data_IF_704264148120
#
_entry.id   IF_704264148120
#
_cell.length_a   1.000
_cell.length_b   1.000
_cell.length_c   1.000
_cell.angle_alpha   90.00
_cell.angle_beta   90.00
_cell.angle_gamma   90.00
#
_symmetry.space_group_name_H-M   'P 1'
#
loop_
_entity.id
_entity.type
_entity.pdbx_description
1 polymer ?
#
# COMPACT_ATOMS: atom_id res chain seq x y z
N UNK A 1 24.47 9.94 -18.56
CA UNK A 1 24.25 10.89 -17.75
C UNK A 1 22.71 10.54 -17.03
N UNK A 2 23.42 10.77 -15.59
CA UNK A 2 21.73 10.13 -14.74
C UNK A 2 21.29 11.69 -14.37
N UNK A 3 20.25 12.05 -14.99
CA UNK A 3 19.33 13.22 -14.29
C UNK A 3 19.05 13.49 -12.59
N UNK A 4 19.23 14.31 -12.11
CA UNK A 4 18.64 14.34 -10.85
C UNK A 4 16.96 14.33 -10.85
N UNK A 5 16.71 13.53 -9.94
CA UNK A 5 15.25 13.84 -9.28
C UNK A 5 14.14 14.73 -9.81
N UNK A 6 14.84 16.02 -9.51
CA UNK A 6 13.97 17.20 -9.61
C UNK A 6 14.15 17.38 -10.98
N UNK A 7 15.59 17.06 -12.46
CA UNK A 7 15.22 17.60 -13.15
C UNK A 7 14.27 16.54 -13.95
N UNK A 8 14.01 15.26 -13.33
CA UNK A 8 13.30 14.15 -13.94
C UNK A 8 11.95 14.61 -14.47
N UNK A 9 11.58 15.31 -13.18
CA UNK A 9 9.83 15.81 -12.65
C UNK A 9 9.66 17.16 -13.59
N UNK A 10 10.66 18.23 -13.61
CA UNK A 10 10.62 19.40 -14.78
C UNK A 10 10.53 18.91 -16.22
N UNK A 11 11.40 17.97 -16.20
CA UNK A 11 11.34 17.40 -18.10
C UNK A 11 9.95 16.63 -18.08
N UNK A 12 9.26 15.60 -17.04
CA UNK A 12 7.68 15.13 -17.50
C UNK A 12 6.85 16.42 -17.11
N UNK A 13 6.74 16.96 -16.42
CA UNK A 13 6.07 18.92 -16.40
C UNK A 13 6.05 19.24 -17.94
N UNK A 14 7.19 19.48 -18.40
CA UNK A 14 7.18 20.41 -20.07
C UNK A 14 6.80 19.61 -20.77
N UNK A 15 7.12 17.82 -20.94
CA UNK A 15 6.49 17.27 -21.92
C UNK A 15 4.92 17.33 -21.74
N UNK A 16 4.68 17.34 -20.83
CA UNK A 16 3.16 17.09 -20.55
C UNK A 16 2.46 18.28 -20.93
N UNK A 17 2.80 19.38 -20.22
CA UNK A 17 2.69 20.56 -20.58
C UNK A 17 2.75 20.73 -22.42
N UNK A 18 3.56 20.77 -22.91
CA UNK A 18 4.03 21.47 -24.29
C UNK A 18 3.28 20.39 -25.24
N UNK A 19 2.86 18.79 -24.81
CA UNK A 19 1.62 18.55 -25.78
C UNK A 19 0.21 18.64 -25.43
N UNK A 20 -0.24 19.46 -23.83
CA UNK A 20 -1.19 19.97 -24.28
C UNK A 20 -1.61 21.45 -24.76
N UNK A 21 -0.59 21.73 -25.68
CA UNK A 21 -0.08 23.16 -25.66
C UNK A 21 -0.45 24.48 -25.21
N UNK A 22 0.10 23.82 -23.92
CA UNK A 22 0.10 24.82 -22.47
C UNK A 22 1.51 25.85 -22.26
N UNK A 23 0.94 26.81 -22.30
CA UNK A 23 2.46 27.90 -22.41
C UNK A 23 3.18 28.34 -21.05
N UNK A 24 3.84 27.11 -20.50
CA UNK A 24 4.37 27.35 -18.96
C UNK A 24 5.52 27.79 -18.87
N UNK A 25 5.97 28.70 -18.32
CA UNK A 25 7.06 29.02 -18.32
C UNK A 25 7.99 28.49 -17.33
N UNK A 26 9.73 28.29 -17.77
CA UNK A 26 10.72 27.49 -16.81
C UNK A 26 10.41 27.73 -15.84
N UNK A 27 10.83 28.70 -15.03
CA UNK A 27 10.52 29.15 -13.74
C UNK A 27 9.08 28.72 -13.21
N UNK A 28 8.03 28.71 -14.03
CA UNK A 28 6.86 27.90 -12.72
C UNK A 28 7.09 26.72 -13.14
N UNK A 29 7.53 25.58 -14.35
CA UNK A 29 8.26 24.17 -14.56
C UNK A 29 8.53 23.84 -12.93
N UNK A 30 10.09 24.83 -13.02
CA UNK A 30 10.61 24.74 -11.40
C UNK A 30 9.99 24.46 -10.04
N UNK A 31 9.63 25.83 -10.01
CA UNK A 31 8.51 25.71 -8.94
C UNK A 31 7.41 24.80 -8.69
N UNK A 32 6.99 24.41 -9.54
CA UNK A 32 5.73 23.21 -9.76
C UNK A 32 6.92 21.38 -9.32
N UNK A 33 8.25 21.75 -9.80
CA UNK A 33 9.04 20.57 -9.75
C UNK A 33 9.78 20.30 -8.10
N UNK A 34 9.88 22.02 -7.69
CA UNK A 34 10.38 21.70 -6.60
C UNK A 34 9.19 21.29 -5.67
N UNK A 35 7.76 21.56 -5.78
CA UNK A 35 6.71 21.16 -4.61
C UNK A 35 6.31 20.12 -4.55
N UNK A 36 6.19 19.28 -6.21
CA UNK A 36 6.25 17.80 -5.62
C UNK A 36 7.48 16.91 -5.51
N UNK A 37 8.78 17.55 -6.22
CA UNK A 37 9.63 16.37 -5.02
C UNK A 37 9.83 16.73 -3.16
N UNK A 38 9.52 18.30 -3.00
CA UNK A 38 9.37 18.35 -1.36
C UNK A 38 8.54 17.11 -0.61
N UNK A 39 7.18 17.20 -1.65
CA UNK A 39 6.00 16.17 -0.61
C UNK A 39 6.51 14.89 -1.11
N UNK A 40 6.78 14.69 -1.84
CA UNK A 40 7.11 13.50 -2.22
C UNK A 40 7.99 12.84 -1.64
N UNK A 41 9.32 13.29 -0.74
CA UNK A 41 10.38 12.64 -0.70
C UNK A 41 10.17 12.82 0.97
N UNK A 42 8.82 13.16 1.74
CA UNK A 42 9.04 12.85 3.06
C UNK A 42 9.66 11.37 3.52
N UNK A 43 10.17 11.25 4.40
CA UNK A 43 11.19 10.00 5.37
C UNK A 43 10.06 8.90 5.49
N UNK A 44 9.08 9.15 5.64
CA UNK A 44 7.75 8.39 6.46
C UNK A 44 7.52 7.50 5.42
N UNK A 45 7.57 7.89 4.07
CA UNK A 45 6.83 7.28 2.46
C UNK A 45 7.57 6.09 2.07
N UNK A 46 7.16 4.45 1.76
CA UNK A 46 7.81 3.55 1.64
C UNK A 46 7.33 3.42 0.30
N UNK A 47 6.05 3.64 -0.05
CA UNK A 47 5.09 3.05 -0.99
C UNK A 47 4.99 4.25 -1.91
N UNK A 48 4.09 4.85 -1.56
CA UNK A 48 3.98 6.42 -2.46
C UNK A 48 5.62 7.20 -2.21
N UNK A 49 6.05 6.91 -3.11
CA UNK A 49 7.56 7.65 -3.48
C UNK A 49 7.42 7.78 -5.06
N UNK A 50 8.57 9.05 -5.00
CA UNK A 50 8.56 9.32 -6.42
C UNK A 50 9.17 8.11 -7.73
N UNK A 51 9.17 7.10 -6.52
CA UNK A 51 9.67 6.28 -7.75
C UNK A 51 8.41 5.56 -8.25
N UNK A 52 7.32 5.63 -7.54
CA UNK A 52 6.36 4.77 -7.98
C UNK A 52 5.81 5.76 -9.16
N UNK A 53 5.58 7.53 -8.79
CA UNK A 53 5.03 8.18 -9.27
C UNK A 53 5.70 8.50 -11.00
N UNK A 54 6.94 8.04 -10.93
CA UNK A 54 8.09 7.82 -12.36
C UNK A 54 7.66 6.59 -12.80
N UNK A 55 7.20 5.10 -12.27
CA UNK A 55 6.76 4.23 -13.24
C UNK A 55 4.97 5.01 -13.45
N UNK A 56 4.12 5.73 -12.97
CA UNK A 56 3.14 5.86 -13.47
C UNK A 56 3.66 7.43 -14.46
N UNK A 57 3.98 7.95 -14.85
CA UNK A 57 4.54 8.79 -15.63
C UNK A 57 5.17 8.34 -16.88
N UNK A 58 5.35 7.53 -16.51
CA UNK A 58 5.98 6.54 -17.90
C UNK A 58 5.27 5.97 -19.05
N UNK A 59 3.87 6.97 -19.13
CA UNK A 59 2.85 6.86 -20.00
C UNK A 59 2.59 7.96 -21.16
N UNK A 60 2.32 7.48 -22.61
CA UNK A 60 2.25 8.30 -23.90
C UNK A 60 0.70 9.22 -23.28
N UNK A 61 0.01 9.21 -22.18
CA UNK A 61 -1.06 10.38 -22.30
C UNK A 61 -0.82 11.49 -21.50
N UNK A 62 -0.92 12.78 -22.01
CA UNK A 62 0.16 13.96 -20.85
C UNK A 62 -0.92 13.84 -19.55
N UNK A 63 -2.21 13.94 -19.89
CA UNK A 63 -3.11 13.81 -18.54
C UNK A 63 -2.84 12.30 -17.48
N UNK A 64 -2.66 11.42 -17.55
CA UNK A 64 -2.06 10.68 -17.41
C UNK A 64 -0.47 11.04 -16.62
N UNK A 65 0.74 11.30 -17.07
CA UNK A 65 1.77 12.16 -17.08
C UNK A 65 1.13 13.28 -15.93
N UNK A 66 0.53 14.36 -16.04
CA UNK A 66 0.41 15.21 -14.75
C UNK A 66 -0.86 14.64 -13.38
N UNK A 67 -1.75 13.67 -13.80
CA UNK A 67 -2.32 13.17 -12.63
C UNK A 67 -1.08 12.27 -11.63
N UNK A 68 -0.28 11.42 -12.19
CA UNK A 68 1.09 10.93 -11.79
C UNK A 68 1.32 12.06 -10.95
N UNK A 69 1.61 12.70 -11.01
CA UNK A 69 2.62 13.73 -10.69
C UNK A 69 2.45 14.44 -9.25
N UNK A 70 0.81 14.27 -9.32
CA UNK A 70 0.06 15.15 -8.19
C UNK A 70 -0.65 14.28 -7.23
N UNK A 71 -1.20 12.61 -7.93
CA UNK A 71 -2.52 12.16 -6.97
C UNK A 71 -2.18 11.97 -5.80
N UNK A 72 -0.81 11.53 -5.13
CA UNK A 72 -0.29 11.01 -4.18
C UNK A 72 0.51 12.32 -2.87
N UNK A 73 0.19 13.79 -4.11
CA UNK A 73 0.71 14.52 -3.58
C UNK A 73 0.16 14.91 -1.49
N UNK A 74 -0.72 14.81 -1.25
CA UNK A 74 -1.00 14.75 0.21
C UNK A 74 -1.17 13.13 0.52
N UNK A 75 -0.54 12.83 1.52
CA UNK A 75 -0.82 11.78 2.20
C UNK A 75 -0.72 11.69 3.72
N UNK A 76 -1.82 12.66 4.00
CA UNK A 76 -2.20 12.86 5.54
C UNK A 76 -1.91 12.32 6.84
N UNK A 77 -2.08 11.16 6.41
CA UNK A 77 -2.00 10.11 8.01
C UNK A 77 -0.68 9.72 7.76
N UNK A 78 -0.07 9.55 7.20
CA UNK A 78 1.46 9.06 7.13
C UNK A 78 2.57 10.69 7.37
N UNK A 79 2.07 11.70 6.35
CA UNK A 79 2.94 12.97 6.83
C UNK A 79 2.16 13.42 7.73
N UNK A 80 1.36 12.71 8.59
CA UNK A 80 0.95 13.88 9.95
C UNK A 80 0.43 14.78 9.81
N UNK A 81 -0.03 15.32 9.04
CA UNK A 81 -0.75 16.55 8.41
C UNK A 81 -0.52 17.01 7.12
N UNK A 82 -1.02 17.96 6.51
CA UNK A 82 -0.59 18.44 5.38
C UNK A 82 1.08 19.42 5.10
N UNK A 83 1.67 18.97 4.25
CA UNK A 83 2.62 19.75 3.64
C UNK A 83 3.07 20.88 3.81
N UNK A 84 3.53 21.71 3.98
CA UNK A 84 3.16 23.39 4.36
C UNK A 84 2.75 24.09 2.89
N UNK A 85 3.55 23.14 2.01
CA UNK A 85 3.24 24.00 0.53
C UNK A 85 1.90 23.87 -0.09
N UNK A 86 1.30 22.55 -0.03
CA UNK A 86 0.36 22.03 0.17
C UNK A 86 -0.67 22.61 0.87
N UNK A 87 -0.59 22.95 2.68
CA UNK A 87 -1.69 23.68 3.27
C UNK A 87 -1.98 24.82 3.00
N UNK A 88 -0.84 26.00 2.40
CA UNK A 88 -1.27 27.14 1.96
C UNK A 88 -2.49 27.35 0.92
N UNK A 89 -2.70 26.06 0.30
CA UNK A 89 -3.98 26.05 -0.84
C UNK A 89 -5.00 25.83 0.03
N UNK A 90 -4.91 24.50 0.54
CA UNK A 90 -5.83 23.80 0.73
C UNK A 90 -6.54 24.51 2.07
N UNK A 91 -5.83 25.43 2.97
CA UNK A 91 -6.79 25.55 4.12
C UNK A 91 -7.62 26.86 4.05
N UNK A 92 -8.32 27.52 2.87
CA UNK A 92 -9.40 28.03 3.17
C UNK A 92 -10.76 27.15 2.44
N UNK A 93 -10.16 25.89 2.10
CA UNK A 93 -11.38 24.85 1.75
C UNK A 93 -11.09 23.37 2.55
N UNK A 94 -10.54 23.32 3.66
CA UNK A 94 -9.59 22.41 4.59
C UNK A 94 -9.86 22.38 5.72
N UNK A 95 -10.28 22.13 6.76
CA UNK A 95 -10.59 22.14 8.55
C UNK A 95 -9.43 21.21 9.09
N UNK A 96 -8.30 21.66 10.10
CA UNK A 96 -7.81 20.52 10.81
C UNK A 96 -8.46 20.95 12.10
N UNK A 97 -9.43 19.49 13.07
CA UNK A 97 -9.61 19.64 14.04
C UNK A 97 -9.90 18.07 14.81
N UNK A 98 -10.83 17.37 14.55
CA UNK A 98 -10.71 16.21 14.72
C UNK A 98 -10.68 15.19 13.54
N UNK A 99 -9.72 15.48 12.92
CA UNK A 99 -9.85 14.78 11.51
C UNK A 99 -9.73 15.53 10.58
N UNK A 100 -10.09 15.55 9.29
CA UNK A 100 -10.38 16.92 8.09
C UNK A 100 -11.48 17.13 7.83
N UNK A 101 -12.44 18.55 7.65
CA UNK A 101 -13.51 18.38 7.13
C UNK A 101 -13.15 19.47 6.18
N UNK A 102 -14.48 19.23 5.04
CA UNK A 102 -14.48 20.32 4.09
C UNK A 102 -15.33 21.40 4.81
N UNK A 103 -14.90 23.00 4.63
CA UNK A 103 -15.21 23.72 5.15
C UNK A 103 -16.59 23.76 4.61
N UNK A 104 -17.43 24.35 4.69
CA UNK A 104 -19.20 24.65 5.18
C UNK A 104 -19.20 26.06 4.35
N UNK A 105 -18.17 26.91 4.51
CA UNK A 105 -18.70 28.13 3.36
C UNK A 105 -17.57 28.43 2.13
N UNK A 106 -17.96 27.69 1.32
CA UNK A 106 -16.58 27.56 0.03
C UNK A 106 -17.68 28.91 -0.88
N UNK A 107 -16.64 29.92 -1.32
CA UNK A 107 -17.84 31.29 -1.65
C UNK A 107 -18.26 30.41 -3.07
N UNK A 108 -19.09 30.97 -3.94
CA UNK A 108 -19.96 30.39 -4.51
C UNK A 108 -18.59 30.71 -6.34
N UNK A 109 -18.30 32.10 -6.42
CA UNK A 109 -16.83 32.05 -7.17
C UNK A 109 -15.54 31.23 -7.15
N UNK A 110 -15.73 30.35 -6.23
CA UNK A 110 -14.37 29.03 -6.11
C UNK A 110 -14.75 27.69 -7.13
N UNK A 111 -15.24 28.35 -8.14
CA UNK A 111 -15.60 27.73 -9.34
C UNK A 111 -14.37 26.42 -9.06
N UNK A 112 -13.24 25.97 -8.73
CA UNK A 112 -12.53 24.85 -8.93
C UNK A 112 -12.75 23.79 -7.92
N UNK A 113 -13.33 24.61 -6.69
CA UNK A 113 -13.30 24.13 -5.37
C UNK A 113 -14.46 23.07 -5.60
N UNK A 114 -15.44 23.78 -6.03
CA UNK A 114 -16.98 23.27 -6.81
C UNK A 114 -17.25 22.50 -7.22
N UNK A 115 -16.20 21.94 -8.21
CA UNK A 115 -16.04 21.56 -9.66
C UNK A 115 -15.33 20.05 -8.79
N UNK A 116 -14.46 20.32 -7.97
CA UNK A 116 -13.92 19.20 -7.64
C UNK A 116 -14.44 18.65 -6.20
N UNK A 117 -15.51 19.31 -5.48
CA UNK A 117 -16.32 18.91 -4.56
C UNK A 117 -17.56 17.52 -5.54
N UNK A 118 -17.78 18.41 -6.85
CA UNK A 118 -18.97 17.82 -7.47
C UNK A 118 -18.38 16.21 -8.45
N UNK A 119 -17.26 16.30 -8.53
CA UNK A 119 -16.42 15.32 -8.92
C UNK A 119 -16.50 14.27 -8.29
N UNK A 120 -15.57 14.68 -7.23
CA UNK A 120 -15.68 13.30 -5.95
C UNK A 120 -17.07 13.21 -5.16
N UNK A 121 -18.17 13.76 -4.96
CA UNK A 121 -19.43 13.77 -4.84
C UNK A 121 -19.53 14.20 -3.48
N UNK A 122 -18.70 15.13 -2.73
CA UNK A 122 -18.52 15.50 -1.40
C UNK A 122 -19.38 16.82 -1.14
N UNK A 123 -19.77 17.18 -0.12
CA UNK A 123 -20.33 18.11 0.41
C UNK A 123 -19.97 18.61 1.38
N UNK A 124 -19.97 20.11 0.96
CA UNK A 124 -19.66 21.30 2.67
C UNK A 124 -19.34 21.00 3.73
N UNK A 125 -18.91 20.78 4.69
CA UNK A 125 -19.11 20.36 6.02
C UNK A 125 -18.82 18.85 6.29
N UNK A 126 -18.17 18.43 5.09
CA UNK A 126 -18.34 16.45 5.14
C UNK A 126 -16.73 16.35 5.92
N UNK A 127 -16.77 15.15 6.96
CA UNK A 127 -15.61 14.82 7.55
C UNK A 127 -15.09 13.83 6.20
N UNK A 128 -14.15 14.00 5.91
CA UNK A 128 -13.42 13.36 5.18
C UNK A 128 -12.70 12.22 6.18
N UNK A 129 -12.39 10.43 5.22
CA UNK A 129 -11.94 9.53 6.09
C UNK A 129 -10.66 9.04 4.80
N UNK A 130 -9.49 8.36 5.16
CA UNK A 130 -8.72 8.13 4.70
C UNK A 130 -9.15 6.96 3.73
N UNK A 131 -10.29 6.24 4.33
CA UNK A 131 -10.71 4.97 3.41
C UNK A 131 -11.94 5.61 2.41
N UNK A 132 -11.98 7.03 2.48
CA UNK A 132 -12.65 7.31 1.40
C UNK A 132 -12.45 8.74 0.51
N UNK A 133 -11.04 8.51 0.41
CA UNK A 133 -10.67 9.63 -0.62
C UNK A 133 -10.02 10.92 0.04
N UNK A 134 -9.81 10.66 1.40
CA UNK A 134 -8.94 12.06 2.28
C UNK A 134 -7.51 12.69 1.04
N UNK A 135 -6.75 11.99 0.59
CA UNK A 135 -5.67 12.02 0.58
C UNK A 135 -5.83 12.39 -1.41
N UNK A 136 -6.51 11.62 -2.06
CA UNK A 136 -6.97 11.84 -3.38
C UNK A 136 -7.68 13.13 -3.90
N UNK A 137 -8.40 13.59 -2.83
CA UNK A 137 -9.46 14.90 -2.90
C UNK A 137 -8.21 15.84 -2.47
N UNK A 138 -7.65 15.92 -1.92
CA UNK A 138 -6.91 17.12 -1.09
C UNK A 138 -6.02 17.38 -2.73
N UNK A 139 -5.26 16.43 -2.71
CA UNK A 139 -3.96 16.21 -3.65
C UNK A 139 -4.50 16.88 -5.16
N UNK A 140 -6.44 16.45 -5.46
CA UNK A 140 -6.88 17.04 -6.30
C UNK A 140 -7.24 18.17 -6.41
N UNK A 141 -7.57 18.93 -5.30
CA UNK A 141 -7.92 20.11 -5.36
C UNK A 141 -6.33 20.72 -5.17
N UNK A 142 -5.28 20.57 -4.14
CA UNK A 142 -4.36 21.03 -4.33
C UNK A 142 -3.74 21.50 -5.95
N UNK A 143 -3.93 20.27 -7.17
CA UNK A 143 -3.44 20.00 -8.04
C UNK A 143 -4.25 20.85 -9.16
N UNK A 144 -5.36 21.27 -8.95
CA UNK A 144 -6.54 22.17 -9.58
C UNK A 144 -5.97 23.77 -9.88
N UNK A 145 -5.54 23.95 -7.94
CA UNK A 145 -5.03 25.07 -7.70
C UNK A 145 -3.42 25.74 -8.54
N UNK A 146 -2.65 24.80 -8.30
CA UNK A 146 -1.15 24.66 -8.79
C UNK A 146 -1.14 24.76 -10.46
N UNK A 147 -2.39 24.37 -10.67
CA UNK A 147 -2.10 23.96 -12.59
C UNK A 147 -2.54 25.22 -13.05
N UNK A 148 -3.66 25.71 -12.44
CA UNK A 148 -4.93 26.70 -13.15
C UNK A 148 -4.61 27.61 -13.74
N UNK A 149 -3.42 28.26 -13.88
CA UNK A 149 -2.87 29.43 -14.62
C UNK A 149 -2.31 28.48 -16.20
N UNK A 150 -1.61 27.38 -15.93
CA UNK A 150 -1.16 26.77 -17.08
C UNK A 150 -2.50 26.18 -18.02
N UNK A 151 -3.42 25.38 -17.32
CA UNK A 151 -4.33 24.20 -18.01
C UNK A 151 -5.86 24.78 -17.78
N UNK A 152 -6.26 24.38 -19.21
CA UNK A 152 -8.18 25.42 -19.31
C UNK A 152 -8.57 24.53 -17.85
N UNK A 153 -10.36 24.50 -18.26
CA UNK A 153 -11.10 23.80 -17.20
C UNK A 153 -11.26 22.35 -17.51
N UNK A 154 -11.21 21.94 -19.15
CA UNK A 154 -10.87 20.66 -19.92
C UNK A 154 -10.25 19.64 -19.16
N UNK A 155 -9.07 20.42 -18.81
CA UNK A 155 -7.86 19.43 -18.87
C UNK A 155 -7.98 19.32 -17.02
N UNK A 156 -7.83 20.20 -16.72
CA UNK A 156 -8.09 20.15 -15.27
C UNK A 156 -9.20 19.02 -14.87
N UNK A 157 -10.73 19.07 -15.26
CA UNK A 157 -11.70 18.13 -14.95
C UNK A 157 -10.91 16.61 -15.43
N UNK A 158 -10.39 16.62 -16.13
CA UNK A 158 -9.49 15.30 -16.59
C UNK A 158 -8.95 15.06 -15.59
N UNK A 159 -7.93 15.90 -15.13
CA UNK A 159 -6.82 15.41 -14.18
C UNK A 159 -7.54 15.11 -12.62
N UNK A 160 -8.62 15.54 -12.41
CA UNK A 160 -9.42 15.61 -11.61
C UNK A 160 -10.07 14.49 -11.29
N UNK A 161 -10.80 14.08 -12.18
CA UNK A 161 -11.45 12.75 -12.25
C UNK A 161 -10.42 11.75 -12.49
N UNK A 162 -8.75 11.68 -13.12
CA UNK A 162 -7.81 10.67 -12.95
C UNK A 162 -7.65 10.17 -10.94
N UNK A 163 -7.43 11.37 -10.53
CA UNK A 163 -7.29 11.64 -8.79
C UNK A 163 -8.38 11.07 -8.59
N UNK A 164 -9.64 11.14 -8.63
CA UNK A 164 -11.05 10.46 -7.94
C UNK A 164 -10.74 9.01 -8.44
N UNK A 165 -10.69 8.25 -9.20
CA UNK A 165 -10.53 7.01 -10.16
C UNK A 165 -9.23 6.26 -9.16
N UNK A 166 -8.18 7.02 -8.74
CA UNK A 166 -7.29 6.01 -7.59
C UNK A 166 -7.85 5.97 -5.94
N UNK A 167 -8.88 6.55 -5.93
CA UNK A 167 -9.98 5.81 -4.93
C UNK A 167 -10.13 4.12 -4.69
N UNK A 168 -8.96 3.63 -3.94
CA UNK A 168 -8.98 2.09 -4.32
C UNK A 168 -10.56 1.27 -3.69
N UNK A 169 -10.65 -0.13 -4.43
CA UNK A 169 -11.50 -0.96 -3.91
C UNK A 169 -12.85 -0.54 -3.78
N UNK A 170 -13.55 0.34 -5.11
CA UNK A 170 -15.25 0.53 -4.78
C UNK A 170 -15.70 -0.37 -5.23
N UNK A 171 -16.66 -0.88 -3.77
CA UNK A 171 -17.76 -1.63 -4.15
C UNK A 171 -18.75 -1.32 -4.87
N UNK A 172 -19.60 -1.87 -6.04
CA UNK A 172 -20.59 -1.45 -6.67
C UNK A 172 -21.60 -0.75 -5.72
N UNK A 173 -22.23 0.21 -6.05
CA UNK A 173 -23.44 0.68 -5.19
C UNK A 173 -25.02 -0.35 -5.29
N UNK A 174 -25.65 -0.26 -4.27
CA UNK A 174 -27.28 -0.53 -3.90
C UNK A 174 -27.68 -0.95 -5.53
N UNK A 175 -27.63 -0.22 -6.23
CA UNK A 175 -28.05 -0.30 -7.77
C UNK A 175 -27.44 -0.75 -8.55
N UNK A 176 -26.21 -1.30 -8.33
CA UNK A 176 -25.36 -1.96 -9.23
C UNK A 176 -24.30 -1.31 -10.26
N UNK A 177 -24.29 -0.33 -9.38
CA UNK A 177 -23.17 1.03 -10.09
C UNK A 177 -21.93 1.03 -9.91
N UNK A 178 -21.34 1.14 -11.13
CA UNK A 178 -19.36 1.32 -10.57
C UNK A 178 -19.54 2.36 -10.21
N UNK A 179 -17.92 2.67 -9.87
CA UNK A 179 -17.97 4.19 -9.82
C UNK A 179 -17.18 4.91 -10.86
N UNK A 180 -16.84 4.32 -11.96
CA UNK A 180 -16.90 5.03 -13.16
C UNK A 180 -18.44 5.60 -13.43
N UNK A 181 -19.48 4.63 -13.63
CA UNK A 181 -20.87 5.20 -13.69
C UNK A 181 -21.43 6.34 -12.81
N UNK A 182 -21.22 6.61 -11.43
CA UNK A 182 -20.64 7.66 -10.78
C UNK A 182 -20.11 8.41 -11.12
N UNK A 183 -19.00 8.72 -11.22
CA UNK A 183 -18.11 9.24 -11.81
C UNK A 183 -19.02 10.19 -13.27
N UNK A 184 -19.22 9.29 -14.11
CA UNK A 184 -19.79 10.10 -15.03
C UNK A 184 -21.18 10.71 -15.07
N UNK A 185 -21.93 10.22 -13.90
CA UNK A 185 -22.97 10.91 -13.61
C UNK A 185 -22.99 11.98 -13.04
N UNK A 186 -21.67 12.31 -12.21
CA UNK A 186 -20.80 13.48 -11.41
C UNK A 186 -20.26 14.54 -12.57
N UNK A 187 -19.90 13.61 -13.14
CA UNK A 187 -18.85 15.11 -14.29
C UNK A 187 -20.33 15.79 -15.50
N UNK A 188 -21.14 14.45 -16.00
CA UNK A 188 -22.55 15.42 -16.80
C UNK A 188 -23.46 16.23 -16.24
N UNK A 189 -23.22 16.11 -14.48
CA UNK A 189 -24.31 17.12 -13.93
C UNK A 189 -23.55 18.12 -13.58
N UNK A 190 -22.01 18.10 -13.37
CA UNK A 190 -21.17 19.39 -13.13
C UNK A 190 -20.91 20.22 -14.33
N UNK A 191 -20.63 19.23 -15.11
CA UNK A 191 -20.68 20.33 -16.63
C UNK A 191 -22.23 20.95 -17.24
N UNK A 192 -23.05 20.36 -16.99
CA UNK A 192 -24.69 21.26 -16.68
C UNK A 192 -24.50 22.43 -16.04
N UNK A 193 -24.13 21.96 -14.70
CA UNK A 193 -24.65 23.38 -13.46
C UNK A 193 -23.78 24.19 -13.75
N UNK A 194 -22.34 24.22 -14.39
CA UNK A 194 -21.38 25.01 -14.60
C UNK A 194 -20.93 25.66 -15.88
N UNK A 195 -21.52 24.98 -16.76
CA UNK A 195 -21.42 24.71 -18.37
C UNK A 195 -19.97 24.97 -18.66
N UNK A 196 -19.49 23.83 -18.08
CA UNK A 196 -17.95 23.39 -18.57
C UNK A 196 -17.48 23.17 -19.94
N UNK A 197 -19.17 22.90 -20.60
CA UNK A 197 -18.79 23.23 -22.26
C UNK A 197 -18.06 21.90 -22.81
N UNK A 198 -18.31 20.68 -21.88
CA UNK A 198 -18.07 19.05 -22.95
C UNK A 198 -19.07 18.95 -23.16
N UNK A 199 -18.52 18.25 -24.73
CA UNK A 199 -19.32 16.86 -25.36
C UNK A 199 -19.60 15.89 -24.70
N UNK A 200 -20.69 14.96 -24.94
CA UNK A 200 -20.99 13.75 -24.52
C UNK A 200 -19.29 12.85 -24.50
N UNK A 201 -18.56 13.27 -26.01
CA UNK A 201 -17.33 12.24 -26.42
C UNK A 201 -16.65 12.93 -25.68
N UNK A 202 -16.09 14.25 -24.80
CA UNK A 202 -15.20 14.64 -23.89
C UNK A 202 -15.28 14.24 -22.96
N UNK A 203 -16.64 13.74 -22.11
CA UNK A 203 -16.74 12.71 -20.97
C UNK A 203 -15.93 11.58 -21.40
N UNK A 204 -16.63 11.19 -22.15
CA UNK A 204 -16.21 9.59 -22.72
C UNK A 204 -14.88 9.44 -22.39
N UNK A 205 -14.18 9.95 -23.04
CA UNK A 205 -12.45 9.91 -23.10
C UNK A 205 -11.96 10.37 -21.84
N UNK A 206 -12.82 11.47 -21.02
CA UNK A 206 -12.20 11.70 -20.15
C UNK A 206 -12.16 10.32 -18.62
N UNK A 207 -13.58 9.53 -19.57
CA UNK A 207 -13.67 8.66 -18.26
C UNK A 207 -12.38 7.19 -18.50
N UNK A 208 -12.25 7.41 -19.71
CA UNK A 208 -11.41 6.24 -20.53
C UNK A 208 -10.19 6.41 -20.24
N UNK A 209 -9.24 8.07 -19.46
CA UNK A 209 -8.05 8.45 -19.35
C UNK A 209 -7.84 7.83 -17.68
N UNK A 210 -9.09 8.10 -17.03
CA UNK A 210 -9.40 7.85 -15.74
C UNK A 210 -9.12 6.23 -15.53
N UNK A 211 -9.91 5.73 -16.28
CA UNK A 211 -9.95 3.80 -15.96
C UNK A 211 -8.67 3.58 -15.92
N UNK A 212 -8.10 4.23 -17.23
CA UNK A 212 -6.75 3.68 -17.36
C UNK A 212 -6.03 4.07 -16.46
N UNK A 213 -5.36 5.47 -15.88
CA UNK A 213 -5.02 6.02 -14.81
C UNK A 213 -5.36 5.36 -13.93
N UNK A 214 -6.33 4.87 -13.32
CA UNK A 214 -6.70 3.25 -12.12
C UNK A 214 -5.90 1.78 -12.03
N UNK A 215 -6.31 2.04 -13.02
CA UNK A 215 -5.90 0.44 -13.32
C UNK A 215 -4.38 0.38 -12.90
N UNK A 216 -3.48 1.54 -13.74
CA UNK A 216 -2.16 1.59 -14.08
C UNK A 216 -1.77 1.96 -12.66
N UNK A 217 -2.25 2.65 -11.75
CA UNK A 217 -2.09 3.21 -10.16
C UNK A 217 -2.03 1.69 -9.16
N UNK A 218 -3.16 0.68 -9.38
CA UNK A 218 -3.38 -0.56 -8.49
C UNK A 218 -2.25 -1.93 -9.21
N UNK A 219 -1.51 -1.63 -10.28
CA UNK A 219 -1.10 -2.65 -11.45
C UNK A 219 -0.19 -3.70 -10.93
N UNK A 220 0.36 -3.39 -9.93
CA UNK A 220 1.60 -4.13 -8.89
C UNK A 220 0.35 -5.62 -8.32
N UNK A 221 -0.54 -5.13 -8.35
CA UNK A 221 -1.63 -6.72 -8.24
C UNK A 221 -1.68 -7.54 -9.05
N UNK A 222 -1.59 -6.80 -10.09
CA UNK A 222 -1.05 -8.14 -11.43
C UNK A 222 -0.09 -8.53 -12.12
N UNK A 223 1.32 -8.27 -11.13
CA UNK A 223 2.40 -9.01 -11.75
C UNK A 223 1.97 -10.20 -11.39
N UNK A 224 3.20 -11.08 -12.63
CA UNK A 224 3.61 -12.42 -12.90
C UNK A 224 4.27 -12.90 -11.98
N UNK A 225 5.12 -12.06 -10.89
CA UNK A 225 6.45 -12.60 -10.21
C UNK A 225 5.71 -12.13 -8.47
N UNK A 226 4.92 -13.15 -7.99
CA UNK A 226 4.26 -12.83 -6.52
C UNK A 226 5.24 -12.20 -5.47
N UNK A 227 6.44 -12.34 -5.96
CA UNK A 227 7.65 -11.40 -5.14
C UNK A 227 7.58 -10.16 -5.72
N UNK A 228 7.59 -9.70 -6.78
CA UNK A 228 6.93 -8.00 -6.91
C UNK A 228 6.06 -7.59 -6.33
N UNK A 229 4.71 -8.43 -6.46
CA UNK A 229 3.62 -8.01 -5.79
C UNK A 229 3.83 -7.85 -4.14
N UNK A 230 4.44 -9.03 -3.37
CA UNK A 230 4.59 -8.60 -1.63
C UNK A 230 6.10 -7.58 -1.65
N UNK A 231 6.67 -7.67 -2.71
CA UNK A 231 7.48 -6.18 -2.64
C UNK A 231 6.66 -4.73 -2.16
N UNK A 232 5.69 -4.61 -3.24
CA UNK A 232 4.88 -3.77 -3.22
C UNK A 232 4.04 -3.52 -1.96
N UNK A 233 3.57 -4.67 -1.57
CA UNK A 233 2.48 -5.34 -0.31
C UNK A 233 3.08 -4.57 0.98
N UNK A 234 5.03 -5.24 0.82
CA UNK A 234 5.63 -4.63 1.96
C UNK A 234 6.22 -3.65 2.51
N UNK A 235 6.37 -2.44 1.22
CA UNK A 235 6.62 -1.26 1.23
C UNK A 235 5.60 -0.26 2.02
N UNK A 236 4.09 -0.69 1.55
CA UNK A 236 2.74 -0.52 2.36
C UNK A 236 2.65 -0.95 3.69
N UNK A 237 3.20 -2.20 3.93
CA UNK A 237 3.21 -2.46 5.50
C UNK A 237 4.20 -1.68 6.25
N UNK A 238 5.32 -1.26 5.75
CA UNK A 238 6.24 -0.26 6.44
C UNK A 238 5.22 0.38 6.69
N UNK A 239 4.74 1.53 5.21
CA UNK A 239 4.59 2.41 5.57
C UNK A 239 3.13 2.90 6.36
N UNK A 240 2.34 2.20 6.48
CA UNK A 240 1.12 2.37 7.70
C UNK A 240 1.57 1.52 8.87
N UNK A 241 2.56 1.54 9.29
CA UNK A 241 3.05 1.18 10.56
C UNK A 241 4.28 1.50 10.97
N UNK A 242 4.09 2.64 11.94
CA UNK A 242 4.70 3.46 12.33
C UNK A 242 6.55 2.86 13.48
N UNK A 243 5.46 2.09 14.10
CA UNK A 243 6.92 1.36 14.81
C UNK A 243 7.82 0.31 13.66
N UNK A 244 7.21 0.05 12.98
CA UNK A 244 8.60 -0.70 11.50
C UNK A 244 9.70 0.10 11.29
N UNK A 245 9.18 1.51 11.24
CA UNK A 245 10.02 2.50 10.67
C UNK A 245 11.57 2.64 11.37
N UNK A 246 11.74 1.91 12.94
CA UNK A 246 12.83 2.00 13.44
C UNK A 246 13.48 0.41 13.51
N UNK A 247 14.32 0.28 12.53
CA UNK A 247 14.52 -0.84 12.11
C UNK A 247 14.98 -1.22 13.12
N UNK A 248 14.94 -2.92 13.83
CA UNK A 248 15.59 -3.41 15.22
C UNK A 248 15.46 -3.05 16.41
N UNK A 249 14.40 -2.14 16.46
CA UNK A 249 13.89 -1.61 17.63
C UNK A 249 12.60 -2.39 18.05
N UNK A 250 11.62 -2.68 17.08
CA UNK A 250 10.49 -2.65 17.16
C UNK A 250 9.71 -4.41 17.95
N UNK A 251 9.24 -4.38 18.74
CA UNK A 251 8.97 -5.65 20.05
C UNK A 251 7.95 -6.57 18.57
N UNK A 252 8.00 -7.87 19.16
CA UNK A 252 7.45 -9.41 18.81
C UNK A 252 5.84 -8.54 18.46
N UNK A 253 5.05 -8.00 19.41
CA UNK A 253 3.82 -7.60 19.28
C UNK A 253 3.54 -6.44 18.44
N UNK A 254 4.29 -5.51 18.00
CA UNK A 254 4.13 -4.51 17.17
C UNK A 254 4.48 -5.41 15.43
N UNK A 255 5.02 -6.45 15.22
CA UNK A 255 5.93 -6.93 14.13
C UNK A 255 4.17 -7.82 13.68
N UNK A 256 3.67 -8.28 14.70
CA UNK A 256 2.61 -9.40 14.40
C UNK A 256 1.36 -8.37 13.81
N UNK A 257 1.70 -7.44 14.84
CA UNK A 257 0.29 -5.83 14.35
C UNK A 257 0.05 -5.93 12.79
N UNK A 258 1.86 -5.16 12.84
CA UNK A 258 1.73 -4.89 11.44
C UNK A 258 1.38 -6.37 10.39
N UNK A 259 1.65 -7.59 10.07
CA UNK A 259 1.46 -8.39 9.58
C UNK A 259 -0.63 -8.82 9.55
N UNK A 260 -0.77 -8.77 10.83
CA UNK A 260 -1.99 -8.86 11.03
C UNK A 260 -2.68 -7.77 10.24
N UNK A 261 -2.70 -6.45 10.30
CA UNK A 261 -3.45 -5.41 9.47
C UNK A 261 -3.30 -6.05 7.65
N UNK A 262 -1.68 -6.50 7.38
CA UNK A 262 -1.33 -7.01 6.24
C UNK A 262 -2.80 -8.19 5.72
N UNK A 263 -2.34 -9.24 6.63
CA UNK A 263 -3.31 -10.36 6.66
C UNK A 263 -4.75 -9.75 6.37
N UNK A 264 -5.61 -9.03 7.43
CA UNK A 264 -6.46 -8.46 7.36
C UNK A 264 -6.83 -7.84 5.89
N UNK A 265 -6.29 -6.97 5.43
CA UNK A 265 -6.11 -6.37 4.22
C UNK A 265 -6.25 -7.16 2.39
N UNK A 266 -5.34 -8.05 2.49
CA UNK A 266 -5.14 -8.94 1.26
C UNK A 266 -6.51 -9.88 0.98
N UNK A 267 -6.53 -10.67 2.33
CA UNK A 267 -7.25 -11.84 2.75
C UNK A 267 -8.91 -11.23 2.37
N UNK A 268 -9.11 -10.54 2.70
CA UNK A 268 -10.62 -9.67 2.66
C UNK A 268 -10.89 -8.64 1.03
N UNK A 269 -10.18 -8.92 0.29
CA UNK A 269 -9.55 -7.71 -0.62
C UNK A 269 -10.25 -9.04 -1.82
N UNK A 270 -11.22 -8.21 -2.97
CA UNK A 270 -12.18 -9.14 -3.43
C UNK A 270 -11.02 -8.38 -4.85
N UNK A 271 -10.85 -9.90 -5.86
CA UNK A 271 -9.93 -9.63 -6.32
C UNK A 271 -11.10 -8.19 -7.93
N UNK A 272 -11.92 -8.67 -7.82
CA UNK A 272 -13.33 -8.17 -8.78
C UNK A 272 -13.19 -6.47 -8.89
N UNK A 273 -12.74 -5.84 -7.59
CA UNK A 273 -12.96 -4.67 -7.29
C UNK A 273 -11.51 -3.45 -7.25
N UNK A 274 -10.24 -4.64 -8.04
CA UNK A 274 -9.00 -4.23 -8.02
C UNK A 274 -8.97 -2.78 -9.57
N UNK A 275 -9.21 -4.04 -10.62
CA UNK A 275 -9.26 -3.49 -11.90
C UNK A 275 -10.60 -2.76 -12.38
N UNK A 276 -10.81 -1.71 -13.08
CA UNK A 276 -11.64 -1.41 -13.70
C UNK A 276 -12.23 -1.38 -15.10
N UNK A 277 -12.84 -1.45 -15.64
CA UNK A 277 -13.36 -1.17 -17.06
C UNK A 277 -14.41 -0.19 -17.69
N UNK A 278 -14.44 0.27 -18.26
CA UNK A 278 -15.48 1.57 -18.47
C UNK A 278 -15.67 1.31 -20.15
N UNK A 279 -16.79 1.13 -20.89
CA UNK A 279 -17.43 1.46 -22.15
C UNK A 279 -16.48 0.29 -22.72
N UNK A 280 -16.02 -0.90 -22.33
CA UNK A 280 -15.19 -2.09 -22.86
C UNK A 280 -13.55 -1.75 -22.71
N UNK A 281 -12.99 -0.74 -22.41
CA UNK A 281 -12.09 -0.36 -22.00
C UNK A 281 -11.44 -0.43 -20.85
N UNK A 282 -10.22 -1.38 -20.07
CA UNK A 282 -9.61 -2.11 -21.07
C UNK A 282 -10.61 -3.43 -21.68
N UNK A 283 -10.13 -3.98 -23.42
CA UNK A 283 -10.60 -4.94 -23.35
C UNK A 283 -11.34 -6.30 -22.27
N UNK A 284 -12.54 -7.19 -22.30
CA UNK A 284 -12.90 -8.33 -21.41
C UNK A 284 -11.95 -9.34 -21.29
N UNK A 285 -11.09 -9.29 -22.25
CA UNK A 285 -9.27 -10.71 -22.01
C UNK A 285 -8.90 -9.87 -21.19
N UNK A 286 -8.19 -8.71 -21.58
CA UNK A 286 -7.13 -7.59 -20.83
C UNK A 286 -7.78 -7.61 -19.42
N UNK A 287 -9.22 -7.25 -18.82
CA UNK A 287 -9.77 -7.18 -17.87
C UNK A 287 -9.73 -8.29 -16.75
N UNK A 288 -9.80 -9.70 -17.53
CA UNK A 288 -9.97 -11.11 -17.38
C UNK A 288 -8.86 -11.79 -16.62
N UNK A 289 -7.60 -11.11 -17.23
CA UNK A 289 -6.38 -11.54 -16.79
C UNK A 289 -6.05 -10.73 -15.91
N UNK A 290 -6.32 -9.46 -15.99
CA UNK A 290 -5.63 -8.99 -14.57
C UNK A 290 -6.26 -9.15 -13.41
N UNK A 291 -7.38 -9.52 -13.34
CA UNK A 291 -8.20 -10.15 -11.85
C UNK A 291 -7.78 -11.08 -12.22
N UNK A 292 -7.74 -12.01 -12.65
CA UNK A 292 -6.77 -13.57 -12.81
C UNK A 292 -5.73 -13.50 -11.74
N UNK A 293 -4.27 -12.78 -12.65
CA UNK A 293 -3.23 -12.33 -11.80
C UNK A 293 -3.22 -12.16 -10.42
N UNK A 294 -4.27 -10.67 -10.03
CA UNK A 294 -4.87 -10.44 -8.65
C UNK A 294 -5.50 -11.56 -8.10
N UNK A 295 -6.48 -12.79 -8.36
CA UNK A 295 -6.49 -13.49 -7.44
C UNK A 295 -5.85 -14.67 -6.54
N UNK A 296 -4.15 -14.79 -7.80
CA UNK A 296 -3.29 -15.46 -7.73
C UNK A 296 -2.29 -14.76 -6.87
N UNK A 297 -2.14 -14.01 -7.04
CA UNK A 297 -1.38 -13.09 -6.00
C UNK A 297 -1.80 -12.59 -4.74
N UNK A 298 -3.36 -12.41 -4.48
CA UNK A 298 -3.84 -12.35 -3.01
C UNK A 298 -3.48 -13.91 -2.61
N UNK A 299 -3.96 -14.54 -3.88
CA UNK A 299 -4.22 -16.20 -2.42
C UNK A 299 -2.45 -16.36 -2.30
N UNK A 300 -1.77 -16.36 -2.85
CA UNK A 300 0.03 -16.54 -2.62
C UNK A 300 0.13 -15.83 -1.29
N UNK A 301 -0.13 -14.34 -1.21
CA UNK A 301 0.43 -12.99 -0.44
C UNK A 301 -0.56 -13.37 0.76
N UNK A 302 -1.95 -14.30 0.83
CA UNK A 302 -2.06 -14.44 2.00
C UNK A 302 -1.27 -15.90 2.54
N UNK A 303 -1.63 -16.67 2.08
CA UNK A 303 -0.70 -17.85 2.86
C UNK A 303 0.24 -17.46 3.18
N UNK A 304 1.42 -16.95 2.47
CA UNK A 304 2.53 -15.72 3.12
C UNK A 304 2.30 -15.48 4.06
N UNK A 305 1.21 -14.57 4.31
CA UNK A 305 1.05 -13.60 5.68
C UNK A 305 1.18 -14.45 7.07
N UNK A 306 0.01 -16.09 6.09
CA UNK A 306 -0.52 -16.43 7.20
C UNK A 306 0.95 -17.40 7.98
N UNK A 307 1.63 -18.18 7.06
CA UNK A 307 2.62 -18.61 7.52
C UNK A 307 3.26 -18.07 8.85
N UNK A 308 3.98 -16.91 8.15
CA UNK A 308 4.65 -15.79 8.78
C UNK A 308 3.95 -15.37 10.53
N UNK A 309 2.73 -15.46 10.25
CA UNK A 309 1.90 -14.74 11.41
C UNK A 309 1.97 -16.08 12.30
N UNK A 310 1.45 -17.54 11.92
CA UNK A 310 1.95 -18.61 12.75
C UNK A 310 3.26 -18.82 13.29
N UNK A 311 4.63 -18.36 12.64
CA UNK A 311 5.83 -18.23 12.94
C UNK A 311 5.62 -17.26 14.07
N UNK A 312 5.24 -16.25 13.85
CA UNK A 312 5.05 -15.00 15.21
C UNK A 312 4.28 -15.50 16.29
N UNK A 313 3.22 -16.05 16.24
CA UNK A 313 2.32 -16.67 17.04
C UNK A 313 4.08 -17.94 18.01
N UNK A 314 4.67 -18.20 17.43
CA UNK A 314 5.59 -19.26 18.12
C UNK A 314 6.44 -18.26 19.14
N UNK A 315 7.12 -17.31 18.55
CA UNK A 315 7.66 -16.39 19.32
C UNK A 315 7.18 -15.41 20.67
N UNK A 316 5.70 -15.03 20.33
CA UNK A 316 4.99 -14.37 20.96
C UNK A 316 4.67 -14.87 22.07
N UNK A 317 4.63 -16.25 21.94
CA UNK A 317 3.93 -17.34 22.94
C UNK A 317 5.56 -17.74 23.78
N UNK A 318 6.31 -17.76 23.69
CA UNK A 318 7.92 -18.11 24.03
C UNK A 318 8.20 -16.78 24.99
N UNK A 319 8.26 -15.48 24.43
CA UNK A 319 8.60 -14.38 24.79
C UNK A 319 7.51 -13.87 26.51
N UNK A 320 6.14 -14.24 26.06
CA UNK A 320 5.74 -13.97 27.04
C UNK A 320 5.63 -14.70 27.91
N UNK A 321 5.73 -16.58 27.84
CA UNK A 321 6.01 -17.07 28.92
C UNK A 321 7.56 -17.11 29.64
N UNK A 322 8.76 -16.40 29.17
CA UNK A 322 9.93 -16.13 29.43
C UNK A 322 10.15 -14.85 29.85
N UNK A 323 9.50 -13.57 29.89
CA UNK A 323 9.83 -12.54 30.28
C UNK A 323 8.98 -11.55 29.83
N UNK A 324 7.68 -11.70 29.15
CA UNK A 324 7.02 -10.46 28.27
C UNK A 324 7.65 -10.37 27.20
N UNK A 325 6.43 -9.23 26.34
CA UNK A 325 6.89 -8.85 25.06
C UNK A 325 8.48 -8.23 24.79
N UNK A 326 8.95 -8.41 23.97
CA UNK A 326 10.63 -8.35 23.81
C UNK A 326 10.58 -7.51 22.34
N UNK A 327 11.57 -6.57 22.00
CA UNK A 327 12.47 -6.13 20.44
C UNK A 327 12.34 -8.10 19.73
N UNK A 328 12.16 -7.87 18.34
CA UNK A 328 12.01 -9.23 17.45
C UNK A 328 13.81 -9.71 17.30
N UNK A 329 14.31 -8.60 17.08
CA UNK A 329 15.82 -8.54 17.00
C UNK A 329 15.91 -9.45 18.05
N UNK A 330 15.66 -8.99 19.65
CA UNK A 330 16.47 -9.88 20.14
C UNK A 330 16.19 -11.85 20.30
N UNK A 331 15.48 -12.24 19.70
CA UNK A 331 14.83 -13.40 19.47
C UNK A 331 15.55 -13.75 17.98
N UNK A 332 15.54 -12.89 17.04
CA UNK A 332 15.50 -13.81 15.47
C UNK A 332 17.35 -13.20 14.95
N UNK A 333 17.52 -11.97 15.73
CA UNK A 333 19.16 -11.27 15.30
C UNK A 333 18.70 -10.33 14.51
N UNK A 334 20.12 -8.96 14.82
CA UNK A 334 19.35 -7.98 14.29
C UNK A 334 19.61 -8.27 12.75
N UNK A 335 18.85 -6.83 11.92
CA UNK A 335 18.81 -6.77 10.57
C UNK A 335 20.63 -5.91 9.84
N UNK A 336 21.09 -6.50 9.60
CA UNK A 336 22.58 -5.60 9.27
C UNK A 336 22.27 -4.96 8.25
N UNK A 337 23.19 -3.99 8.87
CA UNK A 337 23.80 -2.46 8.18
C UNK A 337 25.56 -2.58 8.21
N UNK A 338 25.97 -3.54 8.68
CA UNK A 338 27.57 -3.79 8.71
C UNK A 338 27.59 -5.37 8.15
N UNK A 339 29.19 -5.02 7.45
CA UNK A 339 30.03 -6.01 7.23
C UNK A 339 30.33 -7.24 8.12
N UNK A 340 30.11 -7.07 9.39
CA UNK A 340 29.86 -7.84 10.48
C UNK A 340 28.99 -9.21 10.60
N UNK A 341 29.60 -10.67 10.76
CA UNK A 341 28.84 -11.66 10.73
C UNK A 341 27.91 -11.84 12.04
N UNK A 342 26.76 -11.22 12.21
CA UNK A 342 25.93 -11.33 13.32
C UNK A 342 25.39 -12.64 13.32
N UNK A 343 25.14 -13.15 14.70
CA UNK A 343 24.32 -14.30 14.79
C UNK A 343 23.37 -14.46 14.64
N UNK A 344 22.51 -15.35 13.71
CA UNK A 344 21.11 -15.37 13.71
C UNK A 344 20.31 -16.82 13.88
N UNK A 345 18.92 -16.76 14.57
CA UNK A 345 18.39 -17.94 14.69
C UNK A 345 18.37 -18.96 13.47
N UNK A 346 18.47 -18.87 12.64
CA UNK A 346 18.22 -19.76 11.78
C UNK A 346 19.32 -20.59 11.19
N UNK A 347 20.30 -20.29 12.16
CA UNK A 347 21.84 -20.57 12.37
C UNK A 347 21.49 -22.23 13.20
N UNK A 348 20.40 -21.99 14.09
CA UNK A 348 20.38 -23.34 15.24
C UNK A 348 19.12 -24.17 14.82
N UNK A 349 18.20 -23.65 13.55
CA UNK A 349 16.95 -24.18 13.29
C UNK A 349 17.80 -25.60 12.44
N UNK A 350 17.15 -26.45 12.88
CA UNK A 350 17.38 -28.05 12.19
C UNK A 350 17.37 -27.69 10.48
N UNK A 351 18.14 -28.50 9.64
CA UNK A 351 18.01 -28.37 8.47
C UNK A 351 17.02 -28.54 7.99
N UNK A 352 16.51 -28.62 6.73
CA UNK A 352 14.77 -28.90 6.37
C UNK A 352 15.29 -29.75 5.08
N UNK A 353 14.23 -31.05 5.11
CA UNK A 353 14.36 -31.77 3.97
C UNK A 353 13.71 -31.12 2.67
N UNK A 354 14.50 -31.29 1.47
CA UNK A 354 13.78 -31.05 -0.03
C UNK A 354 12.24 -31.31 0.07
N UNK A 355 11.47 -29.52 0.16
CA UNK A 355 9.98 -30.22 -0.14
C UNK A 355 9.66 -30.34 -1.70
N UNK A 356 8.89 -31.03 -2.44
CA UNK A 356 8.39 -31.17 -3.46
C UNK A 356 6.82 -30.25 -3.16
N UNK A 357 6.64 -29.34 -4.43
CA UNK A 357 5.65 -28.65 -3.98
C UNK A 357 4.51 -29.25 -4.99
N UNK A 358 3.53 -29.81 -4.53
CA UNK A 358 2.14 -30.16 -5.25
C UNK A 358 1.52 -29.23 -6.41
N UNK A 359 1.65 -27.89 -6.04
CA UNK A 359 1.12 -26.92 -7.13
C UNK A 359 2.02 -26.10 -7.39
N UNK A 360 2.20 -25.24 -8.79
CA UNK A 360 2.52 -23.89 -9.17
C UNK A 360 2.27 -23.02 -7.82
N UNK A 361 1.63 -22.50 -7.16
CA UNK A 361 1.10 -21.47 -6.08
C UNK A 361 1.98 -21.93 -4.58
N UNK A 362 1.95 -23.33 -4.51
CA UNK A 362 2.62 -23.74 -3.48
C UNK A 362 4.47 -23.60 -3.41
N UNK A 363 4.31 -23.81 -4.76
CA UNK A 363 5.79 -23.68 -5.19
C UNK A 363 6.28 -22.11 -4.84
N UNK A 364 5.34 -20.98 -5.27
CA UNK A 364 5.80 -20.15 -5.63
C UNK A 364 5.44 -19.39 -3.76
N UNK A 365 4.90 -19.76 -3.02
CA UNK A 365 4.79 -19.86 -1.20
C UNK A 365 6.40 -20.02 -0.91
N UNK A 366 6.44 -20.99 -1.36
CA UNK A 366 7.78 -22.03 -0.87
C UNK A 366 9.12 -21.22 -1.33
N UNK A 367 9.18 -21.05 -2.58
CA UNK A 367 10.34 -19.71 -2.80
C UNK A 367 10.18 -18.48 -2.43
N UNK A 368 8.98 -17.71 -1.93
CA UNK A 368 9.11 -16.60 -1.13
C UNK A 368 9.45 -16.77 0.23
N UNK A 369 9.49 -17.82 0.91
CA UNK A 369 10.02 -17.93 2.56
C UNK A 369 11.55 -18.59 1.97
N UNK A 370 11.79 -19.29 1.31
CA UNK A 370 13.11 -19.63 1.03
C UNK A 370 14.22 -18.87 0.53
N UNK A 371 14.03 -18.53 -0.48
CA UNK A 371 14.29 -17.39 -1.30
C UNK A 371 14.10 -16.13 -0.98
N UNK A 372 13.19 -15.54 -0.98
CA UNK A 372 12.69 -14.07 -0.51
C UNK A 372 11.87 -13.68 -1.86
N UNK A 373 11.36 -12.63 -1.18
CA UNK A 373 10.83 -11.39 -2.26
C UNK A 373 11.60 -10.59 -3.15
N UNK A 374 11.55 -10.43 -4.25
CA UNK A 374 12.80 -9.87 -5.52
C UNK A 374 13.38 -8.55 -4.86
N UNK A 375 13.03 -8.04 -3.48
CA UNK A 375 13.94 -6.85 -3.17
C UNK A 375 13.82 -7.22 -1.57
N UNK A 376 14.97 -6.24 -1.03
CA UNK A 376 15.49 -6.29 0.28
C UNK A 376 14.28 -4.94 1.28
N UNK A 377 13.38 -5.52 2.39
CA UNK A 377 13.01 -4.24 3.28
C UNK A 377 13.80 -3.71 4.17
N UNK A 378 14.52 -2.12 4.60
CA UNK A 378 14.67 -2.03 5.48
C UNK A 378 14.71 -2.56 6.70
N UNK A 379 13.20 -3.07 7.60
CA UNK A 379 12.91 -3.49 9.05
C UNK A 379 12.78 -5.07 8.70
N UNK A 380 12.60 -5.94 7.65
CA UNK A 380 12.54 -7.32 7.47
C UNK A 380 13.39 -7.81 6.47
N UNK A 381 14.14 -9.72 7.10
CA UNK A 381 14.58 -9.96 6.32
C UNK A 381 13.77 -9.91 4.33
N UNK A 382 14.23 -10.15 3.11
CA UNK A 382 13.47 -10.49 2.20
C UNK A 382 13.08 -11.85 2.68
N UNK A 383 13.50 -13.22 2.82
CA UNK A 383 13.19 -14.60 2.43
C UNK A 383 12.68 -14.34 4.10
N UNK A 384 12.13 -15.69 4.30
CA UNK A 384 11.50 -15.93 5.99
C UNK A 384 12.09 -17.50 6.31
N UNK A 385 13.26 -17.42 6.83
CA UNK A 385 13.75 -19.05 7.06
C UNK A 385 12.97 -19.58 8.15
N UNK A 386 12.67 -18.86 8.87
CA UNK A 386 11.71 -19.42 10.04
C UNK A 386 10.23 -19.60 9.89
N UNK A 387 9.87 -18.69 9.07
CA UNK A 387 8.43 -19.46 8.58
C UNK A 387 8.72 -20.48 7.08
N UNK A 388 9.72 -20.27 6.99
CA UNK A 388 9.68 -21.74 5.95
C UNK A 388 10.06 -23.16 6.19
N UNK A 389 10.73 -23.17 7.92
CA UNK A 389 10.91 -23.91 8.98
C UNK A 389 9.24 -24.38 9.42
N UNK A 390 8.59 -23.58 9.90
CA UNK A 390 7.29 -23.59 9.76
C UNK A 390 6.30 -24.67 8.80
N UNK A 391 6.37 -24.09 7.60
CA UNK A 391 5.64 -24.42 6.29
C UNK A 391 6.52 -25.77 6.64
N UNK A 392 7.63 -26.20 6.19
CA UNK A 392 8.37 -27.56 6.12
C UNK A 392 7.61 -28.83 7.30
N UNK A 393 7.62 -28.22 8.35
CA UNK A 393 7.03 -29.31 9.60
C UNK A 393 5.78 -29.20 9.95
N UNK A 394 4.83 -28.53 9.69
CA UNK A 394 3.49 -27.83 9.86
C UNK A 394 2.63 -28.52 8.66
N UNK A 395 2.28 -29.49 8.31
CA UNK A 395 1.28 -29.74 7.03
C UNK A 395 0.13 -29.03 7.01
N UNK A 396 -0.04 -28.73 5.80
CA UNK A 396 -1.53 -27.51 5.57
C UNK A 396 -2.88 -27.39 6.37
N UNK A 397 -3.35 -28.77 6.44
CA UNK A 397 -4.79 -28.69 7.66
C UNK A 397 -4.22 -28.59 8.60
N UNK A 398 -3.23 -28.80 9.58
CA UNK A 398 -2.79 -28.14 10.62
C UNK A 398 -2.59 -26.97 11.06
N UNK A 399 -1.87 -26.28 9.51
CA UNK A 399 -1.81 -24.97 9.75
C UNK A 399 -2.99 -24.15 9.70
N UNK A 400 -3.75 -24.57 9.03
CA UNK A 400 -5.51 -23.79 9.31
C UNK A 400 -6.21 -24.39 10.42
N UNK A 401 -5.61 -25.66 10.90
CA UNK A 401 -6.44 -25.43 12.59
C UNK A 401 -5.69 -24.14 13.47
N UNK A 402 -4.04 -24.54 13.31
CA UNK A 402 -3.49 -23.70 14.46
C UNK A 402 -3.80 -22.16 14.31
N UNK A 403 -4.31 -21.69 13.11
CA UNK A 403 -4.56 -20.68 13.35
C UNK A 403 -5.55 -19.30 13.70
N UNK A 404 -6.53 -20.40 13.68
CA UNK A 404 -7.85 -19.62 15.13
C UNK A 404 -7.14 -19.59 16.42
N UNK A 405 -6.21 -20.51 16.67
CA UNK A 405 -5.82 -20.34 17.93
C UNK A 405 -4.64 -19.65 18.20
N UNK A 406 -3.95 -19.21 17.40
CA UNK A 406 -2.76 -18.19 17.21
C UNK A 406 -3.76 -16.91 17.76
N UNK A 407 -5.12 -16.60 17.00
CA UNK A 407 -5.78 -15.38 16.52
C UNK A 407 -6.24 -15.30 17.99
N UNK A 408 -6.91 -16.13 18.89
CA UNK A 408 -7.24 -16.53 20.22
C UNK A 408 -6.41 -16.13 21.02
N UNK A 409 -5.08 -16.29 20.77
CA UNK A 409 -4.02 -16.20 21.66
C UNK A 409 -3.66 -14.69 21.51
N UNK A 410 -3.34 -13.77 20.29
CA UNK A 410 -3.21 -12.59 20.08
C UNK A 410 -4.20 -11.76 21.27
N UNK A 411 -5.55 -12.02 21.05
CA UNK A 411 -6.82 -11.11 21.44
C UNK A 411 -6.84 -11.71 23.05
N UNK A 412 -5.97 -12.33 23.54
CA UNK A 412 -6.08 -12.79 24.74
C UNK A 412 -7.09 -13.44 25.49
N UNK A 413 -7.62 -14.23 25.07
CA UNK A 413 -8.80 -15.27 24.77
C UNK A 413 -7.86 -16.64 24.96
N UNK A 414 -6.75 -16.92 24.17
CA UNK A 414 -6.33 -18.18 24.94
C UNK A 414 -4.94 -17.92 25.40
N UNK A 415 -4.24 -18.57 26.59
CA UNK A 415 -3.13 -18.57 27.05
C UNK A 415 -2.05 -19.34 25.96
N UNK A 416 -0.88 -18.63 26.15
CA UNK A 416 0.16 -18.80 24.90
C UNK A 416 0.52 -20.00 25.55
N UNK A 417 0.55 -20.33 26.70
CA UNK A 417 1.33 -22.04 27.01
C UNK A 417 0.33 -22.94 26.25
N UNK A 418 -1.21 -22.68 26.37
CA UNK A 418 -2.22 -23.51 25.73
C UNK A 418 -1.81 -23.55 23.75
N UNK A 419 -1.75 -22.58 23.63
CA UNK A 419 -1.27 -22.63 21.74
C UNK A 419 -0.12 -23.50 21.68
N UNK A 420 1.25 -22.97 22.31
CA UNK A 420 2.11 -23.81 22.26
C UNK A 420 2.23 -25.26 22.50
N UNK A 421 1.01 -25.85 23.15
CA UNK A 421 0.70 -27.27 23.22
C UNK A 421 -0.11 -27.13 21.98
N UNK A 422 -0.74 -26.90 21.41
CA UNK A 422 -1.74 -26.98 20.39
C UNK A 422 -0.71 -27.50 19.04
N UNK A 423 0.96 -26.81 18.97
CA UNK A 423 1.72 -26.13 18.36
C UNK A 423 2.67 -28.10 18.19
N UNK A 424 3.12 -28.29 17.41
CA UNK A 424 4.21 -29.65 17.21
C UNK A 424 4.88 -29.48 18.24
N UNK A 425 5.54 -30.35 19.24
CA UNK A 425 6.42 -30.33 20.42
C UNK A 425 7.72 -30.13 19.77
N UNK A 426 7.87 -30.60 18.56
CA UNK A 426 9.34 -30.50 17.67
C UNK A 426 9.45 -29.60 17.33
N UNK A 427 8.62 -28.91 16.81
CA UNK A 427 8.64 -27.26 15.60
C UNK A 427 8.96 -26.43 17.47
N UNK A 428 8.43 -26.32 18.42
CA UNK A 428 8.19 -25.50 19.34
C UNK A 428 9.62 -25.98 19.63
N UNK A 429 10.42 -27.10 20.33
CA UNK A 429 11.29 -27.77 20.79
C UNK A 429 12.91 -27.35 20.13
N UNK A 430 12.49 -26.81 18.93
CA UNK A 430 13.58 -26.17 17.70
C UNK A 430 13.43 -24.71 17.47
N UNK A 431 12.50 -24.12 17.88
CA UNK A 431 12.51 -22.68 17.99
C UNK A 431 13.00 -21.89 19.09
N UNK A 432 12.39 -22.58 20.24
CA UNK A 432 12.44 -22.38 21.95
C UNK A 432 14.29 -23.23 21.90
N UNK A 433 14.82 -23.54 21.39
CA UNK A 433 16.22 -24.11 21.35
C UNK A 433 17.12 -23.03 20.83
N UNK A 434 16.65 -22.78 19.38
CA UNK A 434 17.10 -21.49 18.68
C UNK A 434 17.45 -20.49 19.35
N UNK A 435 15.94 -19.87 19.65
CA UNK A 435 15.83 -18.85 20.87
C UNK A 435 16.54 -18.61 22.33
N UNK A 436 17.08 -20.24 22.62
CA UNK A 436 17.85 -20.08 24.10
C UNK A 436 19.34 -19.34 23.80
N UNK A 437 20.06 -20.13 22.42
CA UNK A 437 20.80 -19.21 21.75
C UNK A 437 21.18 -18.12 21.79
N UNK A 438 20.03 -17.49 20.98
CA UNK A 438 20.05 -15.79 20.77
C UNK A 438 19.94 -14.91 22.01
N UNK A 439 18.43 -15.58 22.82
CA UNK A 439 18.60 -14.69 23.96
C UNK A 439 18.97 -15.74 25.50
N UNK A 440 20.50 -14.78 25.44
CA UNK A 440 21.04 -15.39 26.75
C UNK A 440 20.41 -15.51 28.25
N UNK A 441 19.60 -13.77 28.55
CA UNK A 441 18.83 -13.40 29.95
C UNK A 441 17.23 -14.05 29.65
N UNK A 442 17.05 -15.26 28.72
CA UNK A 442 15.55 -16.04 29.12
C UNK A 442 15.95 -17.67 28.74
N UNK A 443 17.36 -17.74 28.22
CA UNK A 443 17.81 -19.10 27.94
C UNK A 443 17.31 -20.10 29.10
N UNK A 444 17.77 -20.16 29.97
CA UNK A 444 17.20 -21.08 31.02
C UNK A 444 15.36 -21.68 30.89
N UNK A 445 14.92 -20.32 31.00
CA UNK A 445 13.17 -20.59 30.57
C UNK A 445 12.84 -21.11 29.53
N UNK A 446 13.50 -21.19 28.48
CA UNK A 446 13.69 -21.13 27.00
C UNK A 446 13.69 -22.37 27.24
N UNK A 447 15.26 -23.03 27.59
CA UNK A 447 15.07 -24.53 27.25
C UNK A 447 13.97 -25.42 28.13
N UNK A 448 13.04 -24.86 29.21
CA UNK A 448 11.98 -25.66 29.47
C UNK A 448 11.32 -26.39 28.18
N UNK A 449 10.80 -25.37 27.52
CA UNK A 449 10.01 -25.82 25.83
C UNK A 449 10.91 -26.85 24.89
N UNK A 450 12.58 -27.12 25.51
CA UNK A 450 13.14 -28.25 24.93
C UNK A 450 13.01 -30.11 25.53
N UNK A 451 12.11 -30.76 24.28
CA UNK A 451 11.34 -31.88 24.70
C UNK A 451 12.40 -32.78 23.86
#
# INVERSE_FOLDING_TARGET
>A
MILSTIEKIMRLLQQAFSRLDARVSLHAIEELGVIVHKTMTAHVRSYHTLEHVFHLAEHPEPHHQLAALFHDIVYYQIDRGFPPEVRRVVAPFLVERDGVTIAAGIEPNERLARLTLEVFGYAPGQQLSPFSGLNEFSSALFMNYALREALDERDLLCLTACVEATIPFRVKNAQKQSCFDLLEQRLCQANRQHQCGLTADDIEQILMIAVNFANHDVDSFAEPNPGTFLDSSWKVLLESNTPLHTAGAYSIREYRNGLQNMGKFLCHLHPEIIFHQYHGEPPDDVLSRLIGLARRNLLIGCEYVNIKLLAIAIFEALAELTGGDAPLSLFMGDLTQQELPIKRLEQFLPDDDEISPETDDAAAVINLLEVGRTSESSFDLKNSPTSFFVYTHISEPRRAELMPLAQAMFDGKLPPEEFLRAVDPFVVSAIAKASAEMVFSRREELLRFVR
#
